data_IF_973300651374
#
_entry.id   IF_973300651374
#
_cell.length_a   1.000
_cell.length_b   1.000
_cell.length_c   1.000
_cell.angle_alpha   90.00
_cell.angle_beta   90.00
_cell.angle_gamma   90.00
#
_symmetry.space_group_name_H-M   'P 1'
#
loop_
_entity.id
_entity.type
_entity.pdbx_description
1 polymer ?
#
# COMPACT_ATOMS: atom_id res chain seq x y z
N UNK A 1 8.32 32.99 15.51
CA UNK A 1 9.09 32.49 16.27
C UNK A 1 10.12 31.49 15.73
N UNK A 2 11.50 31.78 15.60
CA UNK A 2 12.43 31.27 14.94
C UNK A 2 12.69 29.47 15.58
N UNK A 3 12.41 28.99 14.66
CA UNK A 3 12.92 27.59 15.40
C UNK A 3 14.10 27.21 15.72
N UNK A 4 14.11 26.78 16.84
CA UNK A 4 15.62 26.28 17.25
C UNK A 4 16.56 25.27 16.22
N UNK A 5 17.55 25.33 15.87
CA UNK A 5 18.04 24.21 15.10
C UNK A 5 18.53 23.49 16.02
N UNK A 6 18.71 21.49 15.55
CA UNK A 6 18.92 20.80 16.47
C UNK A 6 19.95 20.80 16.86
N UNK A 7 20.23 20.11 17.43
CA UNK A 7 22.17 19.60 18.34
C UNK A 7 22.38 18.29 17.93
N UNK A 8 23.57 18.07 18.15
CA UNK A 8 23.95 16.55 17.92
C UNK A 8 22.91 15.96 19.81
N UNK A 9 22.87 16.20 20.77
CA UNK A 9 22.39 16.58 21.36
C UNK A 9 20.57 15.61 21.74
N UNK A 10 20.49 16.76 20.69
CA UNK A 10 19.05 16.40 20.97
C UNK A 10 18.70 15.58 20.00
N UNK A 11 19.60 14.89 19.03
CA UNK A 11 19.25 13.79 18.04
C UNK A 11 19.91 12.79 18.80
N UNK A 12 20.65 13.16 20.07
CA UNK A 12 21.10 11.46 20.38
C UNK A 12 19.74 11.26 21.26
N UNK A 13 19.20 11.83 21.84
CA UNK A 13 17.82 11.68 23.23
C UNK A 13 16.81 11.03 22.20
N UNK A 14 16.37 11.38 20.74
CA UNK A 14 15.68 10.99 20.20
C UNK A 14 16.21 9.69 19.74
N UNK A 15 17.68 9.21 19.49
CA UNK A 15 17.67 8.16 18.35
C UNK A 15 18.44 7.07 19.60
N UNK A 16 18.51 6.68 20.81
CA UNK A 16 19.51 6.24 21.68
C UNK A 16 19.81 5.26 21.74
N UNK A 17 19.28 4.94 20.34
CA UNK A 17 19.84 3.06 20.45
C UNK A 17 21.26 3.24 19.45
N UNK A 18 21.28 4.19 18.95
CA UNK A 18 22.84 4.56 18.19
C UNK A 18 23.34 6.06 18.48
N UNK A 19 23.37 6.35 19.33
CA UNK A 19 23.43 7.83 19.89
C UNK A 19 25.03 7.88 19.43
N UNK A 20 25.88 6.85 19.98
CA UNK A 20 27.13 7.06 19.53
C UNK A 20 27.42 7.03 18.44
N UNK A 21 26.76 6.76 17.10
CA UNK A 21 26.97 6.82 15.55
C UNK A 21 26.13 8.28 15.17
N UNK A 22 25.53 9.02 15.85
CA UNK A 22 25.32 10.38 15.63
C UNK A 22 26.06 11.44 15.18
N UNK A 23 26.89 11.77 14.26
CA UNK A 23 27.49 12.81 13.92
C UNK A 23 26.59 14.57 13.68
N UNK A 24 28.20 14.86 13.70
CA UNK A 24 27.54 16.99 13.25
C UNK A 24 26.89 16.86 12.10
N UNK A 25 27.94 16.10 11.15
CA UNK A 25 27.67 15.99 9.44
C UNK A 25 25.73 15.65 9.54
N UNK A 26 25.25 14.47 9.93
CA UNK A 26 24.23 13.87 10.07
C UNK A 26 23.13 15.19 10.90
N UNK A 27 23.72 15.79 11.92
CA UNK A 27 22.51 16.89 12.35
C UNK A 27 22.38 17.88 11.40
N UNK A 28 23.21 18.54 10.57
CA UNK A 28 23.25 19.32 9.87
C UNK A 28 22.44 19.20 8.04
N UNK A 29 22.63 17.59 8.29
CA UNK A 29 21.77 17.34 7.28
C UNK A 29 20.03 17.36 7.68
N UNK A 30 19.86 16.63 8.68
CA UNK A 30 18.62 17.01 9.31
C UNK A 30 18.18 18.78 9.46
N UNK A 31 18.84 19.54 9.79
CA UNK A 31 18.42 20.70 9.96
C UNK A 31 18.75 21.42 8.37
N UNK A 32 19.10 21.25 7.49
CA UNK A 32 19.26 21.46 6.22
C UNK A 32 17.90 21.36 5.50
N UNK A 33 17.58 19.99 5.50
CA UNK A 33 15.75 19.87 4.90
C UNK A 33 15.18 19.47 6.05
N UNK A 34 14.58 20.18 7.31
CA UNK A 34 13.95 20.77 8.04
C UNK A 34 12.83 21.81 7.33
N UNK A 35 13.19 22.85 6.38
CA UNK A 35 12.22 23.62 6.15
C UNK A 35 11.88 23.33 4.59
N UNK A 36 12.25 22.16 4.10
CA UNK A 36 12.06 21.87 3.16
C UNK A 36 10.36 21.03 3.16
N UNK A 37 9.39 21.67 1.84
CA UNK A 37 7.81 21.20 1.72
C UNK A 37 7.60 19.92 2.14
N UNK A 38 8.78 18.52 1.51
CA UNK A 38 8.52 17.31 1.91
C UNK A 38 8.80 16.51 3.61
N UNK A 39 9.31 17.60 4.17
CA UNK A 39 9.04 17.72 6.02
C UNK A 39 8.58 18.51 6.38
N UNK A 40 7.47 19.51 6.08
CA UNK A 40 7.05 20.24 6.90
C UNK A 40 5.23 19.76 7.64
N UNK A 41 5.39 18.71 7.39
CA UNK A 41 4.07 17.89 7.68
C UNK A 41 4.39 17.24 8.94
N UNK A 42 5.73 16.80 9.22
CA UNK A 42 6.24 15.79 9.68
C UNK A 42 7.49 16.08 9.84
N UNK A 43 8.35 16.52 10.73
CA UNK A 43 9.98 16.80 10.79
C UNK A 43 10.46 15.43 10.79
N UNK A 44 11.90 15.45 10.17
CA UNK A 44 12.26 14.31 9.66
C UNK A 44 12.93 13.47 10.87
N UNK A 45 12.85 14.17 11.86
CA UNK A 45 13.70 13.49 13.11
C UNK A 45 12.69 12.57 13.75
N UNK A 46 11.41 13.09 14.11
CA UNK A 46 10.12 12.57 14.31
C UNK A 46 9.53 11.14 13.59
N UNK A 47 10.04 11.55 12.24
CA UNK A 47 9.57 10.02 11.59
C UNK A 47 10.82 9.39 11.75
N UNK A 48 11.97 9.41 12.21
CA UNK A 48 13.29 8.25 12.16
C UNK A 48 12.83 7.74 13.50
N UNK A 49 12.37 8.81 14.49
CA UNK A 49 12.28 7.87 15.82
C UNK A 49 11.02 6.97 15.60
N UNK A 50 9.94 6.84 15.01
CA UNK A 50 8.71 6.46 14.41
C UNK A 50 9.32 4.95 13.95
N UNK A 51 10.21 5.13 13.03
CA UNK A 51 10.65 4.04 12.08
C UNK A 51 12.22 3.34 12.59
N UNK A 52 12.74 3.49 13.84
CA UNK A 52 13.89 3.64 14.53
C UNK A 52 14.11 2.22 14.92
N UNK A 53 13.07 0.71 14.86
CA UNK A 53 13.16 -0.65 14.61
C UNK A 53 13.41 -0.87 13.18
N UNK A 54 13.06 -0.40 12.02
CA UNK A 54 13.01 -0.48 10.66
C UNK A 54 14.48 -1.09 10.69
N UNK A 55 15.66 0.39 11.20
CA UNK A 55 16.72 1.09 11.30
C UNK A 55 17.38 -0.88 11.83
N UNK A 56 17.02 -0.98 12.91
CA UNK A 56 17.89 -1.85 13.77
C UNK A 56 17.23 -3.18 13.04
N UNK A 57 15.61 -3.71 12.71
CA UNK A 57 15.57 -5.12 11.76
C UNK A 57 16.52 -4.96 10.53
N UNK A 58 17.35 -4.29 10.05
CA UNK A 58 17.59 -4.20 8.71
C UNK A 58 18.67 -3.97 8.80
N UNK A 59 20.08 -3.95 10.23
CA UNK A 59 21.26 -3.27 10.51
C UNK A 59 21.88 -2.51 9.79
N UNK A 60 20.76 -1.01 9.64
CA UNK A 60 21.32 -0.42 8.63
C UNK A 60 21.93 0.58 9.95
N UNK A 61 22.66 1.41 9.20
CA UNK A 61 24.02 2.53 9.69
C UNK A 61 22.64 3.75 10.14
N UNK A 62 22.96 4.88 10.54
CA UNK A 62 22.17 5.85 11.05
C UNK A 62 22.34 6.71 9.56
N UNK A 63 23.56 6.64 9.26
CA UNK A 63 23.27 7.79 7.52
C UNK A 63 22.59 6.89 6.61
N UNK A 64 22.58 5.55 6.59
CA UNK A 64 22.02 4.61 5.84
C UNK A 64 20.23 5.20 5.54
N UNK A 65 19.84 4.60 7.28
CA UNK A 65 18.32 5.18 7.67
C UNK A 65 17.86 6.80 7.43
N UNK A 66 18.57 7.41 7.42
CA UNK A 66 17.96 8.57 7.15
C UNK A 66 18.31 9.04 5.81
N UNK A 67 19.23 8.62 4.81
CA UNK A 67 19.22 8.33 3.45
C UNK A 67 18.02 7.55 2.87
N UNK A 68 17.67 7.01 3.86
CA UNK A 68 16.51 5.88 2.78
C UNK A 68 15.05 6.86 3.53
N UNK A 69 14.90 7.32 5.08
CA UNK A 69 13.92 8.17 4.76
C UNK A 69 13.34 9.40 3.53
N UNK A 70 14.63 10.15 3.61
CA UNK A 70 14.72 11.27 2.95
C UNK A 70 14.53 10.65 1.50
N UNK A 71 15.01 9.21 1.16
CA UNK A 71 14.89 9.14 -0.41
C UNK A 71 13.26 8.85 -0.52
N UNK A 72 12.25 7.99 0.51
CA UNK A 72 11.18 7.74 0.57
C UNK A 72 10.14 8.88 0.11
N UNK A 73 10.51 9.74 1.06
CA UNK A 73 10.04 11.14 1.07
C UNK A 73 9.50 11.83 -0.51
N UNK A 74 10.81 11.75 -0.51
CA UNK A 74 11.39 12.78 -2.19
C UNK A 74 10.35 11.55 -3.05
N UNK A 75 10.56 10.61 -3.06
CA UNK A 75 10.12 9.46 -4.34
C UNK A 75 8.42 10.01 -4.40
N UNK A 76 7.69 9.51 -2.65
CA UNK A 76 6.31 9.88 -2.80
C UNK A 76 5.83 11.92 -3.72
N UNK A 77 6.44 12.74 -2.94
CA UNK A 77 6.56 13.84 -3.58
C UNK A 77 7.06 14.46 -4.97
N UNK A 78 7.45 13.58 -5.52
CA UNK A 78 7.83 13.23 -6.94
C UNK A 78 6.95 12.55 -7.99
N UNK A 79 5.97 11.99 -7.27
CA UNK A 79 5.46 11.18 -8.45
C UNK A 79 5.96 9.80 -8.70
N UNK A 80 6.52 9.55 -7.96
CA UNK A 80 7.39 7.46 -8.13
C UNK A 80 8.25 7.95 -9.01
N UNK A 81 8.85 9.09 -9.76
CA UNK A 81 10.55 9.62 -9.77
C UNK A 81 11.79 9.52 -9.17
N UNK A 82 11.66 8.09 -9.25
CA UNK A 82 13.05 7.79 -8.67
C UNK A 82 14.10 8.26 -8.61
N UNK A 83 14.98 8.53 -10.04
CA UNK A 83 15.80 9.24 -10.27
C UNK A 83 15.98 10.78 -9.93
N UNK A 84 14.85 11.54 -9.86
CA UNK A 84 14.99 13.11 -8.90
C UNK A 84 15.14 12.83 -7.59
N UNK A 85 14.20 11.77 -7.07
CA UNK A 85 14.23 11.50 -5.47
C UNK A 85 15.86 10.75 -4.96
N UNK A 86 16.39 10.06 -5.90
CA UNK A 86 17.71 9.43 -5.65
C UNK A 86 18.97 10.73 -5.79
N UNK A 87 18.94 12.13 -7.08
CA UNK A 87 19.60 12.98 -7.04
C UNK A 87 19.63 13.99 -5.65
N UNK A 88 18.17 14.19 -4.97
CA UNK A 88 17.91 15.12 -4.15
C UNK A 88 18.78 14.38 -2.70
N UNK A 89 18.16 13.10 -2.61
CA UNK A 89 18.88 12.52 -1.36
C UNK A 89 20.42 11.90 -1.44
N UNK A 90 21.12 12.15 -2.20
CA UNK A 90 22.30 11.28 -2.56
C UNK A 90 23.50 12.72 -3.22
N UNK A 91 22.74 14.18 -2.94
CA UNK A 91 23.55 15.47 -3.85
C UNK A 91 24.91 15.13 -3.29
N UNK A 92 25.19 14.43 -2.23
CA UNK A 92 26.76 15.10 -1.15
C UNK A 92 27.53 13.53 -2.15
N UNK A 93 27.20 13.07 -2.77
CA UNK A 93 28.16 12.10 -3.81
C UNK A 93 28.73 12.09 -4.82
N UNK A 94 30.09 12.02 -5.11
CA UNK A 94 30.40 12.37 -6.39
C UNK A 94 29.96 11.87 -7.43
N UNK A 95 29.91 11.03 -7.20
CA UNK A 95 28.25 10.22 -8.61
C UNK A 95 27.50 10.89 -9.20
N UNK A 96 26.61 11.30 -7.98
CA UNK A 96 25.65 12.11 -8.03
C UNK A 96 25.62 13.34 -8.66
N UNK A 97 26.93 14.68 -7.86
CA UNK A 97 27.30 15.79 -8.52
C UNK A 97 27.87 15.52 -9.98
N UNK A 98 28.63 14.49 -10.45
CA UNK A 98 29.17 14.69 -11.81
C UNK A 98 28.01 14.19 -12.77
N UNK A 99 26.41 14.23 -12.51
CA UNK A 99 25.67 13.55 -13.18
C UNK A 99 24.32 14.33 -12.92
N UNK A 100 24.40 15.42 -11.91
CA UNK A 100 22.77 15.97 -11.98
C UNK A 100 22.65 16.74 -12.91
N UNK A 101 23.64 17.35 -13.52
CA UNK A 101 22.86 18.18 -14.45
C UNK A 101 22.98 17.68 -15.93
N UNK A 102 23.39 16.39 -16.12
CA UNK A 102 23.61 15.67 -17.27
C UNK A 102 21.73 15.39 -18.04
N UNK A 103 21.83 15.28 -18.98
CA UNK A 103 20.76 15.35 -19.75
C UNK A 103 19.68 14.14 -19.93
N UNK A 104 18.44 14.19 -19.67
CA UNK A 104 17.74 12.91 -20.21
C UNK A 104 18.39 11.76 -21.10
N UNK A 105 18.56 12.01 -22.12
CA UNK A 105 19.24 11.48 -23.35
C UNK A 105 20.60 10.55 -22.68
N UNK A 106 21.59 11.38 -21.99
CA UNK A 106 22.83 10.73 -22.19
C UNK A 106 22.73 9.92 -21.57
N UNK A 107 23.72 8.84 -21.26
CA UNK A 107 24.63 7.74 -20.77
C UNK A 107 24.44 8.29 -18.99
N UNK A 108 24.95 9.44 -19.00
CA UNK A 108 24.94 9.72 -17.66
C UNK A 108 23.83 9.88 -16.71
N UNK A 109 22.72 10.36 -17.49
CA UNK A 109 21.33 10.30 -16.91
C UNK A 109 20.99 8.66 -17.15
N UNK A 110 21.35 7.68 -17.10
CA UNK A 110 21.12 6.67 -17.93
C UNK A 110 21.69 5.19 -16.37
N UNK A 111 22.60 5.67 -16.04
CA UNK A 111 23.68 5.38 -14.93
C UNK A 111 22.76 6.09 -13.88
N UNK A 112 22.30 7.21 -13.50
CA UNK A 112 21.61 7.47 -12.33
C UNK A 112 20.60 6.74 -12.59
N UNK A 113 19.46 6.67 -12.97
CA UNK A 113 18.55 6.04 -13.33
C UNK A 113 18.84 4.67 -12.82
N UNK A 114 19.83 4.45 -13.73
CA UNK A 114 19.73 2.68 -13.25
C UNK A 114 19.90 2.50 -11.72
N UNK A 115 20.98 3.47 -10.90
CA UNK A 115 21.11 3.55 -9.47
C UNK A 115 20.75 3.39 -8.96
N UNK A 116 19.84 4.55 -9.18
CA UNK A 116 18.24 4.78 -8.46
C UNK A 116 17.56 4.08 -8.34
N UNK A 117 16.86 3.36 -9.49
CA UNK A 117 16.07 1.83 -9.56
C UNK A 117 17.06 0.87 -9.03
N UNK A 118 18.19 0.40 -8.78
CA UNK A 118 18.36 -0.41 -7.81
C UNK A 118 18.02 -0.24 -6.57
N UNK A 119 18.73 0.83 -6.33
CA UNK A 119 18.44 1.29 -4.41
C UNK A 119 16.92 1.38 -4.55
N UNK A 120 15.73 1.79 -4.94
CA UNK A 120 14.34 1.15 -4.65
C UNK A 120 13.92 0.05 -4.53
N UNK A 121 14.64 -0.92 -5.51
CA UNK A 121 14.30 -2.00 -5.75
C UNK A 121 14.59 -3.13 -4.56
N UNK A 122 16.46 -3.06 -4.26
CA UNK A 122 16.99 -3.67 -3.98
C UNK A 122 17.57 -3.76 -2.59
N UNK A 123 16.89 -2.39 -2.29
CA UNK A 123 17.25 -1.94 -0.81
C UNK A 123 16.47 -2.37 0.16
N UNK A 124 16.32 -3.37 1.09
CA UNK A 124 15.27 -4.02 1.87
C UNK A 124 14.44 -2.90 2.65
N UNK A 125 15.98 -1.96 3.36
CA UNK A 125 15.34 -0.80 4.24
C UNK A 125 14.16 -0.08 3.61
N UNK A 126 14.03 0.72 2.45
CA UNK A 126 13.44 1.26 1.47
C UNK A 126 12.03 0.57 1.07
N UNK A 127 12.32 -0.46 1.07
CA UNK A 127 11.11 -1.54 1.00
C UNK A 127 10.24 -1.51 2.50
N UNK A 128 10.92 -2.20 3.26
CA UNK A 128 10.22 -1.83 4.56
C UNK A 128 9.77 -0.68 4.58
N UNK A 129 10.64 0.54 4.93
CA UNK A 129 9.61 1.73 4.81
C UNK A 129 8.42 2.63 3.74
N UNK A 130 8.45 2.03 2.78
CA UNK A 130 7.64 2.00 1.90
C UNK A 130 6.34 1.28 2.73
N UNK A 131 6.59 -0.10 2.80
CA UNK A 131 5.16 -0.71 3.62
C UNK A 131 4.62 -0.30 4.57
N UNK A 132 5.66 -0.22 6.04
CA UNK A 132 5.10 0.45 7.26
C UNK A 132 4.66 1.43 6.94
N UNK A 133 4.73 2.99 6.25
CA UNK A 133 4.44 4.08 6.35
C UNK A 133 2.53 4.32 5.72
N UNK A 134 2.21 2.30 5.23
CA UNK A 134 1.22 2.56 4.70
C UNK A 134 0.17 2.16 5.91
N UNK A 135 1.25 1.38 6.60
CA UNK A 135 0.15 0.52 7.69
C UNK A 135 -0.79 1.16 8.71
N UNK A 136 -0.30 2.43 8.88
CA UNK A 136 -1.69 3.02 9.89
C UNK A 136 -2.86 3.88 8.79
N UNK A 137 -2.84 4.20 7.66
CA UNK A 137 -3.90 4.29 6.61
C UNK A 137 -4.07 3.26 6.16
N UNK A 138 -4.31 1.91 6.15
CA UNK A 138 -4.38 -0.21 6.33
C UNK A 138 -5.72 0.16 7.44
N UNK A 139 -5.05 0.44 8.47
CA UNK A 139 -5.26 0.52 9.78
C UNK A 139 -6.64 1.60 9.99
N UNK A 140 -6.29 2.95 9.30
CA UNK A 140 -7.46 3.53 9.43
C UNK A 140 -8.96 3.64 8.58
N UNK A 141 -8.76 2.71 7.43
CA UNK A 141 -9.63 2.07 6.34
C UNK A 141 -9.64 1.10 6.67
N UNK A 142 -9.68 0.03 7.72
CA UNK A 142 -10.14 -1.36 7.42
C UNK A 142 -11.55 -1.67 7.87
N UNK A 143 -12.13 -0.62 8.50
CA UNK A 143 -13.54 -0.57 9.05
C UNK A 143 -14.70 -0.20 7.58
N UNK A 144 -13.93 0.78 6.74
CA UNK A 144 -14.96 0.88 5.58
C UNK A 144 -14.72 -0.51 4.44
N UNK A 145 -13.26 -0.73 4.60
CA UNK A 145 -13.10 -2.64 3.70
C UNK A 145 -13.88 -3.28 4.38
N UNK A 146 -14.58 -3.74 5.82
CA UNK A 146 -15.14 -4.32 6.36
C UNK A 146 -16.86 -4.49 5.74
N UNK A 147 -17.03 -2.62 5.62
CA UNK A 147 -18.54 -2.01 5.26
C UNK A 147 -18.74 -2.81 4.02
N UNK A 148 -17.71 -2.67 2.84
CA UNK A 148 -17.69 -2.93 1.59
C UNK A 148 -17.92 -4.40 1.23
N UNK A 149 -16.86 -5.27 1.99
CA UNK A 149 -17.25 -6.85 2.30
C UNK A 149 -18.56 -7.08 2.83
N UNK A 150 -18.91 -6.39 3.78
CA UNK A 150 -20.27 -6.43 4.29
C UNK A 150 -21.40 -6.88 3.19
N UNK A 151 -21.45 -5.43 2.32
CA UNK A 151 -21.88 -5.32 1.26
C UNK A 151 -22.21 -6.41 0.02
N UNK A 152 -20.98 -7.04 -0.14
CA UNK A 152 -20.35 -7.46 -1.33
C UNK A 152 -21.60 -8.79 -0.99
N UNK A 153 -21.00 -9.47 1.01
CA UNK A 153 -21.43 -10.25 0.96
C UNK A 153 -23.26 -10.51 1.20
N UNK A 154 -23.93 -9.46 1.33
CA UNK A 154 -25.29 -9.12 1.49
C UNK A 154 -25.85 -8.93 -0.45
N UNK A 155 -25.42 -8.43 -1.06
CA UNK A 155 -25.44 -8.24 -2.10
C UNK A 155 -25.43 -9.87 -3.10
N UNK A 156 -24.29 -10.85 -2.68
CA UNK A 156 -23.89 -11.89 -3.47
C UNK A 156 -25.16 -12.92 -2.77
N UNK A 157 -25.76 -12.72 -1.53
CA UNK A 157 -26.96 -13.66 -1.06
C UNK A 157 -28.49 -13.38 -1.63
N UNK A 158 -28.62 -11.99 -2.17
CA UNK A 158 -29.77 -11.38 -1.85
C UNK A 158 -30.59 -10.45 -3.21
N UNK A 159 -29.25 -10.45 -4.06
CA UNK A 159 -29.20 -9.70 -5.15
C UNK A 159 -30.73 -10.45 -6.00
N UNK A 160 -31.09 -9.56 -6.54
CA UNK A 160 -31.99 -10.01 -7.85
C UNK A 160 -31.83 -10.98 -8.65
N UNK A 161 -30.32 -10.39 -9.42
CA UNK A 161 -29.86 -10.75 -10.41
C UNK A 161 -28.70 -11.93 -10.45
N UNK A 162 -28.66 -12.90 -11.04
CA UNK A 162 -27.64 -14.22 -11.11
C UNK A 162 -26.40 -13.20 -11.07
N UNK A 163 -26.21 -12.45 -11.96
CA UNK A 163 -24.86 -11.79 -12.58
C UNK A 163 -24.32 -10.67 -11.41
N UNK A 164 -25.15 -10.37 -10.79
CA UNK A 164 -24.92 -9.25 -9.52
C UNK A 164 -24.27 -10.47 -8.62
N UNK A 165 -24.82 -11.22 -8.13
CA UNK A 165 -24.25 -11.89 -7.15
C UNK A 165 -23.31 -12.84 -7.61
N UNK A 166 -22.85 -12.87 -8.45
CA UNK A 166 -21.62 -13.68 -9.31
C UNK A 166 -20.64 -12.57 -8.96
N UNK A 167 -20.89 -11.51 -9.00
CA UNK A 167 -19.88 -10.28 -9.38
C UNK A 167 -19.42 -10.14 -7.90
N UNK A 168 -20.53 -10.10 -7.19
CA UNK A 168 -20.62 -10.21 -5.64
C UNK A 168 -19.35 -10.87 -5.47
N UNK A 169 -19.81 -12.13 -5.47
CA UNK A 169 -19.00 -13.52 -5.25
C UNK A 169 -17.83 -13.10 -5.23
N UNK A 170 -17.43 -12.98 -6.71
CA UNK A 170 -15.60 -12.69 -7.55
C UNK A 170 -14.81 -11.33 -6.84
N UNK A 171 -15.78 -10.53 -6.44
CA UNK A 171 -15.07 -9.48 -5.96
C UNK A 171 -15.23 -9.42 -4.47
N UNK A 172 -15.74 -10.54 -3.98
CA UNK A 172 -15.70 -11.00 -2.46
C UNK A 172 -14.51 -11.69 -1.95
N UNK A 173 -14.12 -12.69 -3.28
CA UNK A 173 -12.96 -14.03 -3.49
C UNK A 173 -12.01 -12.85 -3.53
N UNK A 174 -11.74 -11.50 -4.22
CA UNK A 174 -10.20 -10.87 -4.55
C UNK A 174 -10.43 -10.72 -3.07
N UNK A 175 -11.05 -10.02 -2.79
CA UNK A 175 -10.92 -9.04 -1.23
C UNK A 175 -10.41 -9.93 -0.06
N UNK A 176 -10.88 -10.64 0.12
CA UNK A 176 -10.85 -12.11 1.12
C UNK A 176 -9.59 -12.99 0.79
N UNK A 177 -8.82 -12.74 -0.53
CA UNK A 177 -7.52 -13.22 -0.53
C UNK A 177 -6.22 -13.05 0.26
N UNK A 178 -6.33 -13.52 1.10
CA UNK A 178 -4.95 -13.12 1.81
C UNK A 178 -3.83 -12.11 1.12
N UNK A 179 -2.87 -11.69 2.17
CA UNK A 179 -2.10 -11.07 1.56
C UNK A 179 -0.65 -12.14 1.04
N UNK A 180 -0.55 -12.07 -0.67
CA UNK A 180 0.06 -12.92 -1.55
C UNK A 180 1.66 -13.39 -1.27
N UNK A 181 2.31 -11.93 -0.39
CA UNK A 181 4.00 -11.93 0.26
C UNK A 181 4.18 -10.92 0.80
N UNK A 182 4.13 -10.89 2.37
CA UNK A 182 5.12 -10.59 3.27
C UNK A 182 4.27 -10.73 4.05
N UNK A 183 4.85 -11.60 5.25
CA UNK A 183 4.74 -11.63 6.99
C UNK A 183 5.51 -10.27 7.58
N UNK A 184 4.75 -9.60 7.68
CA UNK A 184 5.38 -8.31 8.44
C UNK A 184 5.24 -8.94 9.92
N UNK A 185 6.27 -9.44 10.26
CA UNK A 185 6.89 -9.50 11.83
C UNK A 185 6.88 -7.97 12.09
N UNK A 186 5.80 -7.43 12.83
CA UNK A 186 5.55 -6.81 13.17
C UNK A 186 5.40 -7.35 14.52
N UNK A 187 6.77 -7.24 15.39
CA UNK A 187 7.12 -7.49 16.25
C UNK A 187 6.35 -6.37 17.61
N UNK A 188 5.08 -6.17 17.76
CA UNK A 188 4.59 -5.04 18.43
C UNK A 188 3.31 -5.98 18.92
N UNK A 189 3.03 -5.99 20.35
CA UNK A 189 2.33 -6.81 21.42
C UNK A 189 1.00 -7.17 20.84
N UNK A 190 0.57 -6.58 19.39
CA UNK A 190 -0.86 -7.43 19.13
C UNK A 190 -0.53 -8.60 18.51
N UNK A 191 -0.98 -9.26 19.60
CA UNK A 191 -1.57 -10.78 19.37
C UNK A 191 -2.04 -10.80 17.46
N UNK A 192 -1.31 -11.34 16.62
CA UNK A 192 -1.73 -11.44 15.41
C UNK A 192 -3.50 -11.79 15.14
N UNK A 193 -4.53 -10.79 14.90
CA UNK A 193 -6.31 -11.00 15.17
C UNK A 193 -6.70 -12.24 14.57
N UNK A 194 -6.47 -13.33 15.25
CA UNK A 194 -6.45 -14.60 14.69
C UNK A 194 -7.95 -14.94 13.99
N UNK A 195 -8.90 -14.25 14.75
CA UNK A 195 -10.50 -14.02 14.69
C UNK A 195 -10.58 -13.07 13.05
N UNK A 196 -9.77 -12.27 12.22
CA UNK A 196 -9.82 -11.67 11.45
C UNK A 196 -9.06 -12.56 10.30
N UNK A 197 -8.39 -13.30 10.01
CA UNK A 197 -8.09 -14.40 9.28
C UNK A 197 -8.99 -15.24 9.20
N UNK A 198 -9.76 -16.06 10.06
CA UNK A 198 -10.40 -17.24 10.35
C UNK A 198 -11.80 -16.32 9.42
N UNK A 199 -12.26 -14.83 10.00
CA UNK A 199 -13.38 -14.36 9.51
C UNK A 199 -13.06 -14.21 7.73
N UNK A 200 -12.05 -14.01 7.23
CA UNK A 200 -11.52 -14.18 5.47
C UNK A 200 -11.59 -15.58 5.34
N UNK A 201 -11.29 -16.36 5.91
CA UNK A 201 -10.81 -18.01 5.21
C UNK A 201 -12.43 -18.01 5.15
N UNK A 202 -13.32 -18.17 6.33
CA UNK A 202 -14.81 -18.47 5.88
C UNK A 202 -15.12 -17.61 5.08
N UNK A 203 -15.16 -16.80 5.08
CA UNK A 203 -15.88 -15.77 3.73
C UNK A 203 -15.42 -16.43 2.17
N UNK A 204 -14.23 -16.53 2.26
CA UNK A 204 -13.44 -17.04 0.67
C UNK A 204 -14.23 -18.23 0.42
N UNK A 205 -14.29 -19.43 1.44
CA UNK A 205 -15.12 -20.47 1.33
C UNK A 205 -16.40 -20.45 0.71
N UNK A 206 -17.18 -19.49 1.48
CA UNK A 206 -18.54 -19.38 1.04
C UNK A 206 -18.72 -18.65 -0.17
N UNK A 207 -17.64 -17.56 -0.62
CA UNK A 207 -17.77 -17.00 -1.98
C UNK A 207 -17.84 -17.92 -3.04
N UNK A 208 -16.47 -19.01 -2.54
CA UNK A 208 -16.16 -20.10 -3.91
C UNK A 208 -17.61 -20.44 -4.46
N UNK A 209 -18.14 -21.40 -2.91
CA UNK A 209 -19.31 -22.50 -3.14
C UNK A 209 -20.31 -21.30 -3.95
N UNK A 210 -20.63 -20.41 -3.35
CA UNK A 210 -22.19 -19.69 -4.21
C UNK A 210 -21.54 -19.54 -5.61
N UNK A 211 -19.92 -19.01 -6.32
CA UNK A 211 -19.88 -19.46 -7.62
C UNK A 211 -19.95 -20.78 -8.21
N UNK A 212 -19.30 -21.76 -7.34
CA UNK A 212 -19.84 -22.88 -8.05
C UNK A 212 -21.42 -23.14 -8.33
N UNK A 213 -22.04 -22.84 -7.21
CA UNK A 213 -23.35 -23.42 -7.19
C UNK A 213 -24.27 -22.40 -8.36
N UNK A 214 -24.00 -21.45 -8.56
CA UNK A 214 -24.42 -20.58 -9.47
C UNK A 214 -23.98 -20.72 -10.98
N UNK A 215 -22.39 -20.98 -11.22
CA UNK A 215 -22.00 -21.52 -12.51
C UNK A 215 -22.49 -22.93 -12.85
N UNK A 216 -22.65 -23.30 -12.02
CA UNK A 216 -23.70 -25.06 -12.41
C UNK A 216 -24.70 -25.21 -12.53
N UNK A 217 -25.69 -24.00 -12.76
CA UNK A 217 -26.58 -23.72 -13.35
C UNK A 217 -27.59 -24.70 -13.15
N UNK A 218 -28.94 -24.80 -12.20
CA UNK A 218 -30.26 -25.29 -11.59
C UNK A 218 -30.45 -24.90 -13.07
N UNK A 219 -30.37 -25.81 -14.47
CA UNK A 219 -31.11 -25.36 -15.37
C UNK A 219 -30.50 -26.50 -16.28
N UNK A 220 -31.71 -27.41 -16.09
CA UNK A 220 -31.68 -28.22 -17.39
C UNK A 220 -32.46 -27.49 -18.19
N UNK A 221 -31.78 -27.56 -19.60
CA UNK A 221 -32.40 -27.06 -20.98
C UNK A 221 -33.56 -27.88 -20.90
N UNK A 222 -33.98 -28.34 -20.90
CA UNK A 222 -35.31 -29.22 -21.32
C UNK A 222 -36.73 -28.37 -20.43
N UNK A 223 -36.18 -27.32 -19.59
CA UNK A 223 -37.88 -26.70 -19.04
C UNK A 223 -38.08 -24.95 -19.79
N UNK A 224 -37.47 -24.98 -20.81
CA UNK A 224 -37.58 -23.72 -21.87
C UNK A 224 -38.43 -24.36 -23.06
N UNK A 225 -39.30 -25.49 -22.96
CA UNK A 225 -39.34 -26.32 -24.38
C UNK A 225 -40.86 -26.35 -24.34
N UNK A 226 -41.57 -26.02 -23.36
CA UNK A 226 -43.35 -26.01 -23.55
C UNK A 226 -43.79 -25.59 -22.81
N UNK A 227 -43.51 -24.05 -22.86
CA UNK A 227 -45.00 -22.74 -23.13
C UNK A 227 -45.38 -22.56 -24.19
N UNK A 228 -46.21 -23.69 -24.70
CA UNK A 228 -47.23 -23.04 -25.74
C UNK A 228 -47.73 -21.96 -25.10
N UNK A 229 -48.35 -20.78 -26.24
CA UNK A 229 -49.19 -19.83 -25.74
C UNK A 229 -50.24 -20.06 -25.49
N UNK A 230 -51.29 -19.51 -24.64
CA UNK A 230 -52.49 -19.97 -24.45
C UNK A 230 -53.22 -18.92 -25.26
N UNK A 231 -53.96 -19.55 -26.62
CA UNK A 231 -54.66 -18.53 -27.32
C UNK A 231 -55.69 -18.12 -26.14
N UNK A 232 -55.89 -16.72 -25.72
CA UNK A 232 -56.94 -16.10 -25.46
C UNK A 232 -58.31 -16.17 -26.38
N UNK A 233 -59.16 -16.92 -25.98
CA UNK A 233 -60.70 -16.75 -26.55
C UNK A 233 -60.44 -15.40 -27.00
N UNK A 234 -60.62 -14.87 -28.60
CA UNK A 234 -61.85 -13.77 -29.38
C UNK A 234 -62.85 -14.09 -29.13
N UNK A 235 -63.93 -13.32 -28.03
CA UNK A 235 -65.53 -14.01 -28.36
C UNK A 235 -65.79 -12.18 -29.10
N UNK A 236 -66.35 -13.06 -30.31
CA UNK A 236 -66.83 -12.24 -31.29
C UNK A 236 -68.30 -11.75 -30.51
N UNK A 237 -68.89 -10.72 -30.40
CA UNK A 237 -69.81 -10.10 -29.83
C UNK A 237 -70.37 -9.50 -31.20
N UNK A 238 -71.23 -10.71 -31.63
CA UNK A 238 -72.46 -10.02 -32.82
C UNK A 238 -73.03 -8.73 -32.54
N UNK A 239 -73.29 -7.62 -33.08
CA UNK A 239 -74.26 -7.10 -33.25
C UNK A 239 -75.46 -6.81 -33.98
N UNK A 240 -76.13 -7.09 -33.69
CA UNK A 240 -77.51 -7.28 -34.38
C UNK A 240 -78.75 -5.67 -34.61
#
# INVERSE_FOLDING_TARGET
MGEKLLTVEDVQNALPSRKNAITQELVDVLNEVKDEAEFQGEPLLNTAVVYEKLMINNKASVREFVDAIRFCAYLVTMDDNYTEAYKKTFYYRDFVKERISADTKSIKYAELTSAASRYRRNNKLVADLLVYSQAPLEIMFLGWRYKAVGVLADTMMNAKLDRDKINAAKELLVATKGPETKRIELDIGVKENSAIASLNEQLSVMAGKQVMLLESGARELSDFGSLKPKQEDVVDAEIY
#
